data_IF_160135956825
#
_entry.id   IF_160135956825
#
_cell.length_a   1.000
_cell.length_b   1.000
_cell.length_c   1.000
_cell.angle_alpha   90.00
_cell.angle_beta   90.00
_cell.angle_gamma   90.00
#
_symmetry.space_group_name_H-M   'P 1'
#
loop_
_entity.id
_entity.type
_entity.pdbx_description
1 polymer ?
#
# COMPACT_ATOMS: atom_id res chain seq x y z
N UNK A 1 -1.40 -33.67 -5.64
CA UNK A 1 -1.52 -31.67 -5.31
C UNK A 1 -0.48 -31.25 -5.20
N UNK A 2 -0.33 -30.29 -5.88
CA UNK A 2 0.54 -29.26 -6.07
C UNK A 2 0.79 -28.48 -4.89
N UNK A 3 1.72 -28.67 -3.81
CA UNK A 3 1.87 -27.70 -2.94
C UNK A 3 2.75 -26.26 -3.71
N UNK A 4 1.95 -25.62 -3.69
CA UNK A 4 2.87 -24.02 -3.72
C UNK A 4 3.88 -23.70 -2.58
N UNK A 5 4.67 -23.45 -2.84
CA UNK A 5 5.42 -22.93 -1.14
C UNK A 5 4.89 -21.54 -0.98
N UNK A 6 4.69 -21.28 0.55
CA UNK A 6 4.07 -20.18 0.98
C UNK A 6 4.77 -18.92 -0.18
N UNK A 7 3.86 -17.63 -0.09
CA UNK A 7 4.74 -16.86 -0.63
C UNK A 7 5.39 -16.03 0.60
N UNK A 8 6.61 -15.76 0.16
CA UNK A 8 6.90 -14.60 1.32
C UNK A 8 6.24 -13.22 0.81
N UNK A 9 5.87 -12.49 1.69
CA UNK A 9 4.40 -12.17 1.69
C UNK A 9 5.23 -9.93 1.13
N UNK A 10 6.25 -10.40 1.91
CA UNK A 10 7.25 -9.18 1.68
C UNK A 10 8.08 -8.63 0.52
N UNK A 11 8.73 -9.99 0.19
CA UNK A 11 9.47 -10.42 -0.81
C UNK A 11 8.46 -10.19 -2.38
N UNK A 12 7.18 -10.64 -2.19
CA UNK A 12 5.79 -10.63 -3.09
C UNK A 12 5.84 -8.54 -3.59
N UNK A 13 5.82 -8.47 -2.10
CA UNK A 13 5.44 -6.76 -2.01
C UNK A 13 6.37 -6.00 -3.13
N UNK A 14 7.92 -6.07 -2.64
CA UNK A 14 8.88 -5.38 -2.24
C UNK A 14 8.97 -5.97 -4.21
N UNK A 15 8.54 -6.79 -4.35
CA UNK A 15 9.15 -7.42 -6.19
C UNK A 15 8.30 -6.51 -7.01
N UNK A 16 6.81 -6.78 -6.57
CA UNK A 16 5.50 -5.85 -7.65
C UNK A 16 6.03 -4.11 -7.74
N UNK A 17 6.47 -4.02 -6.28
CA UNK A 17 6.90 -2.67 -6.00
C UNK A 17 7.91 -2.08 -7.06
N UNK A 18 8.94 -3.38 -7.38
CA UNK A 18 10.18 -2.75 -8.47
C UNK A 18 9.65 -2.76 -10.37
N UNK A 19 8.63 -3.23 -9.93
CA UNK A 19 8.18 -3.01 -11.74
C UNK A 19 6.38 -1.99 -11.89
N UNK A 20 6.47 -1.64 -11.07
CA UNK A 20 5.34 -0.33 -10.95
C UNK A 20 6.26 0.61 -12.31
N UNK A 21 7.06 1.04 -12.34
CA UNK A 21 7.24 1.88 -13.59
C UNK A 21 7.47 1.44 -14.81
N UNK A 22 7.08 -0.08 -14.85
CA UNK A 22 7.15 -0.53 -16.18
C UNK A 22 5.73 -0.36 -16.80
N UNK A 23 5.24 0.31 -18.12
CA UNK A 23 4.44 0.79 -18.18
C UNK A 23 3.47 -0.42 -18.66
N UNK A 24 4.11 -1.42 -19.27
CA UNK A 24 3.43 -2.43 -19.68
C UNK A 24 3.02 -3.60 -18.92
N UNK A 25 3.12 -3.46 -17.76
CA UNK A 25 2.46 -4.26 -16.72
C UNK A 25 1.77 -3.43 -15.56
N UNK A 26 2.35 -2.13 -15.54
CA UNK A 26 1.65 -0.85 -14.26
C UNK A 26 0.63 -1.19 -13.66
N UNK A 27 -0.66 -1.46 -14.47
CA UNK A 27 -1.99 -1.81 -13.89
C UNK A 27 -2.00 -3.26 -13.03
N UNK A 28 -1.14 -4.38 -13.69
CA UNK A 28 -1.12 -5.62 -12.88
C UNK A 28 -0.18 -5.55 -11.49
N UNK A 29 0.51 -4.69 -12.27
CA UNK A 29 1.80 -4.46 -10.92
C UNK A 29 0.86 -3.70 -9.83
N UNK A 30 0.25 -2.68 -9.98
CA UNK A 30 -0.43 -1.32 -9.49
C UNK A 30 -1.43 -2.76 -8.14
N UNK A 31 -2.31 -3.53 -8.82
CA UNK A 31 -3.12 -4.17 -7.94
C UNK A 31 -2.39 -4.87 -7.61
N UNK A 32 -1.54 -5.50 -7.74
CA UNK A 32 -0.62 -6.73 -6.66
C UNK A 32 -0.07 -5.93 -6.08
N UNK A 33 0.35 -5.21 -5.64
CA UNK A 33 0.69 -4.22 -5.07
C UNK A 33 0.00 -3.27 -3.67
N UNK A 34 -1.10 -3.65 -4.45
CA UNK A 34 -1.94 -3.15 -3.11
C UNK A 34 -2.84 -4.20 -2.09
N UNK A 35 -2.84 -5.79 -2.99
CA UNK A 35 -3.60 -6.80 -2.79
C UNK A 35 -2.17 -7.02 -1.50
N UNK A 36 -1.26 -6.94 -1.80
CA UNK A 36 -0.19 -7.51 -1.18
C UNK A 36 -0.11 -6.76 -0.14
N UNK A 37 0.10 -5.08 -0.05
CA UNK A 37 -0.08 -4.52 1.08
C UNK A 37 -1.07 -4.76 1.80
N UNK A 38 -2.32 -4.61 1.60
CA UNK A 38 -3.63 -5.32 2.29
C UNK A 38 -3.39 -6.48 3.28
N UNK A 39 -3.09 -7.61 2.32
CA UNK A 39 -2.24 -8.94 3.09
C UNK A 39 -1.65 -9.04 4.10
N UNK A 40 -0.63 -8.06 4.06
CA UNK A 40 0.49 -7.74 5.07
C UNK A 40 -0.05 -6.95 6.05
N UNK A 41 -1.13 -6.10 5.78
CA UNK A 41 -1.79 -5.29 7.24
C UNK A 41 -3.02 -6.73 7.80
N UNK A 42 -2.94 -7.46 7.25
CA UNK A 42 -3.73 -8.63 8.42
C UNK A 42 -3.24 -9.43 8.84
N UNK A 43 -1.67 -9.29 8.82
CA UNK A 43 -0.97 -10.16 9.12
C UNK A 43 0.06 -9.13 9.96
N UNK A 44 -0.15 -8.39 10.34
CA UNK A 44 0.69 -7.36 10.56
C UNK A 44 1.43 -7.57 12.46
N UNK A 45 0.53 -8.24 13.35
CA UNK A 45 0.72 -8.63 14.38
C UNK A 45 1.90 -9.57 14.55
N UNK A 46 1.65 -10.07 13.44
CA UNK A 46 2.66 -11.57 13.58
C UNK A 46 3.90 -10.74 12.72
N UNK A 47 4.15 -10.20 12.19
CA UNK A 47 5.35 -9.38 11.26
C UNK A 47 6.32 -9.10 11.95
N UNK A 48 8.20 -9.51 11.73
CA UNK A 48 9.36 -9.28 13.04
C UNK A 48 9.21 -7.94 12.79
N UNK A 49 10.25 -7.14 13.85
CA UNK A 49 10.70 -5.73 13.91
C UNK A 49 10.68 -5.20 12.31
N UNK A 50 11.75 -6.06 12.41
CA UNK A 50 12.68 -5.78 11.02
C UNK A 50 11.52 -5.94 9.06
N UNK A 51 10.67 -6.88 9.68
CA UNK A 51 9.71 -7.41 8.35
C UNK A 51 8.74 -5.65 8.56
N UNK A 52 8.42 -5.07 9.55
CA UNK A 52 7.81 -4.06 9.57
C UNK A 52 8.41 -3.00 9.22
N UNK A 53 9.91 -2.62 9.95
CA UNK A 53 10.80 -1.56 9.08
C UNK A 53 10.71 -1.15 7.67
N UNK A 54 10.89 -2.92 7.10
CA UNK A 54 11.20 -2.72 5.67
C UNK A 54 9.92 -2.52 5.33
N UNK A 55 8.61 -2.84 5.45
CA UNK A 55 7.70 -2.60 4.75
C UNK A 55 7.39 -1.41 5.11
N UNK A 56 7.86 -0.43 6.20
CA UNK A 56 7.68 0.88 6.16
C UNK A 56 8.38 2.09 4.94
N UNK A 57 9.51 1.23 4.56
CA UNK A 57 10.33 1.56 3.66
C UNK A 57 9.99 1.53 2.13
N UNK A 58 8.99 0.55 2.24
CA UNK A 58 8.61 0.28 0.47
C UNK A 58 6.96 0.90 0.48
N UNK A 59 6.61 1.40 1.42
CA UNK A 59 5.18 2.44 1.63
C UNK A 59 5.41 3.49 1.12
N UNK A 60 6.82 3.96 1.57
CA UNK A 60 7.69 5.24 1.15
C UNK A 60 7.77 5.30 -0.49
N UNK A 61 7.98 4.30 -1.02
CA UNK A 61 8.59 3.63 -1.96
C UNK A 61 7.15 4.23 -2.93
N UNK A 62 6.23 3.38 -2.59
CA UNK A 62 4.89 3.24 -2.98
C UNK A 62 4.01 4.31 -2.92
N UNK A 63 4.56 5.37 -1.81
CA UNK A 63 3.61 6.93 -1.67
C UNK A 63 4.57 7.82 -3.17
N UNK A 64 5.54 7.93 -2.96
CA UNK A 64 6.24 7.94 -4.54
C UNK A 64 5.93 7.86 -5.83
N UNK A 65 4.86 6.83 -6.01
CA UNK A 65 4.95 6.40 -7.43
C UNK A 65 3.20 6.29 -6.99
N UNK A 66 2.40 7.22 -6.54
CA UNK A 66 1.31 6.64 -5.97
C UNK A 66 0.42 7.48 -7.54
N UNK A 67 0.81 8.65 -8.18
CA UNK A 67 0.15 8.95 -9.76
C UNK A 67 0.09 7.09 -10.25
N UNK A 68 1.04 6.88 -10.41
CA UNK A 68 0.86 5.29 -11.46
C UNK A 68 -0.11 4.56 -11.02
N UNK A 69 -0.20 4.47 -9.66
CA UNK A 69 -1.37 3.69 -8.91
C UNK A 69 -2.74 4.16 -8.86
N UNK A 70 -2.53 5.11 -8.84
CA UNK A 70 -4.10 6.06 -9.13
C UNK A 70 -4.82 5.52 -10.39
N UNK A 71 -3.62 5.91 -11.17
CA UNK A 71 -4.41 5.72 -12.89
C UNK A 71 -5.11 3.79 -13.05
N UNK A 72 -5.61 3.19 -12.10
CA UNK A 72 -5.71 1.87 -11.96
C UNK A 72 -7.09 1.41 -11.44
N UNK A 73 -7.23 2.69 -10.60
CA UNK A 73 -8.32 2.71 -9.47
C UNK A 73 -9.23 3.33 -10.39
N UNK A 74 -10.83 3.00 -10.55
CA UNK A 74 -11.92 3.55 -10.79
C UNK A 74 -12.92 4.52 -10.24
N UNK A 75 -12.59 4.88 -8.79
CA UNK A 75 -12.75 6.29 -8.55
C UNK A 75 -11.83 6.67 -7.58
N UNK A 76 -10.64 6.00 -7.72
CA UNK A 76 -9.96 6.72 -7.21
C UNK A 76 -9.65 8.43 -7.40
N UNK A 77 -10.02 9.78 -5.66
CA UNK A 77 -10.73 10.97 -6.38
C UNK A 77 -9.11 11.62 -6.77
N UNK A 78 -9.26 11.91 -7.99
CA UNK A 78 -8.03 12.38 -9.02
C UNK A 78 -7.31 13.52 -7.71
N UNK A 79 -7.00 13.70 -6.82
CA UNK A 79 -6.29 14.93 -6.40
C UNK A 79 -6.11 15.18 -4.63
N UNK A 80 -6.30 13.99 -4.06
CA UNK A 80 -5.92 14.14 -3.06
C UNK A 80 -5.24 12.73 -2.01
N UNK A 81 -3.85 12.81 -2.19
CA UNK A 81 -2.96 11.52 -1.80
C UNK A 81 -3.28 11.59 -0.20
N UNK A 82 -3.97 12.21 0.26
CA UNK A 82 -4.37 12.03 1.79
C UNK A 82 -5.34 10.97 1.88
N UNK A 83 -6.06 10.96 0.87
CA UNK A 83 -7.35 10.16 1.06
C UNK A 83 -7.40 8.40 0.99
N UNK A 84 -5.94 8.13 0.59
CA UNK A 84 -5.29 6.57 0.38
C UNK A 84 -5.01 6.05 1.64
N UNK A 85 -5.24 4.83 1.61
CA UNK A 85 -5.51 4.14 2.82
C UNK A 85 -3.69 4.17 3.54
N UNK A 86 -3.39 3.69 2.41
CA UNK A 86 -1.40 3.97 2.86
C UNK A 86 -0.96 5.06 3.09
N UNK A 87 -1.57 6.05 2.77
CA UNK A 87 -1.14 7.57 3.72
C UNK A 87 -1.03 7.30 5.25
N UNK A 88 -2.33 6.31 5.25
CA UNK A 88 -2.61 6.40 7.01
C UNK A 88 -1.53 5.98 7.74
N UNK A 89 -0.36 5.17 7.42
CA UNK A 89 0.87 4.49 7.84
C UNK A 89 2.26 5.68 8.07
N UNK A 90 1.63 6.90 7.43
CA UNK A 90 2.65 8.33 8.25
C UNK A 90 2.87 8.27 9.61
N UNK A 91 2.72 7.29 10.37
CA UNK A 91 2.79 7.55 11.84
C UNK A 91 1.34 7.76 12.47
N UNK A 92 1.09 7.93 13.66
CA UNK A 92 -0.09 8.34 14.25
C UNK A 92 -0.61 9.71 14.41
N UNK A 93 0.13 10.35 13.86
CA UNK A 93 -0.30 12.12 13.81
C UNK A 93 -1.36 12.10 12.48
N UNK A 94 -0.97 11.00 11.21
CA UNK A 94 -1.51 11.09 9.96
C UNK A 94 -3.04 10.53 10.48
N UNK A 95 -3.46 9.35 11.04
CA UNK A 95 -4.49 8.69 11.29
C UNK A 95 -5.40 9.61 12.31
N UNK A 96 -4.83 10.55 13.57
CA UNK A 96 -5.48 11.52 14.25
C UNK A 96 -6.28 12.71 12.94
N UNK A 97 -5.21 13.23 11.98
CA UNK A 97 -5.60 13.93 10.99
C UNK A 97 -6.99 13.22 10.08
N UNK A 98 -6.76 12.16 9.93
CA UNK A 98 -7.71 11.48 9.22
C UNK A 98 -8.74 11.13 9.91
N UNK A 99 -9.02 10.88 10.59
CA UNK A 99 -10.19 10.49 11.70
C UNK A 99 -10.24 12.10 12.28
N UNK A 100 -9.93 13.04 12.31
CA UNK A 100 -10.77 14.62 12.41
C UNK A 100 -10.81 15.48 11.28
N UNK A 101 -10.58 15.11 10.39
CA UNK A 101 -11.15 15.50 8.99
C UNK A 101 -12.38 15.00 8.34
N UNK A 102 -12.46 13.03 8.53
CA UNK A 102 -13.88 12.18 8.76
C UNK A 102 -14.44 12.85 10.08
N UNK A 103 -14.53 13.30 11.22
CA UNK A 103 -15.28 13.53 12.44
C UNK A 103 -16.09 15.03 11.68
N UNK A 104 -15.47 15.68 11.31
CA UNK A 104 -15.71 17.23 10.67
C UNK A 104 -16.54 17.47 9.35
N UNK A 105 -16.56 16.80 8.74
CA UNK A 105 -17.09 15.63 7.06
C UNK A 105 -18.42 16.12 7.66
N UNK A 106 -18.88 15.44 8.60
CA UNK A 106 -19.80 14.91 9.47
C UNK A 106 -20.90 15.88 9.95
N UNK A 107 -20.14 16.84 10.30
CA UNK A 107 -21.71 17.52 10.28
C UNK A 107 -22.03 18.90 9.32
#
# INVERSE_FOLDING_TARGET
MVTFPPIDLVDYYRRHLSYLDDRETSYEESLNVLIARDDLENQWTELTQQDRELIESLDNMLASKHEIVSEVLPTAVKYERRRWWWHLHEGPQVKSEAERLAAASRD
#
